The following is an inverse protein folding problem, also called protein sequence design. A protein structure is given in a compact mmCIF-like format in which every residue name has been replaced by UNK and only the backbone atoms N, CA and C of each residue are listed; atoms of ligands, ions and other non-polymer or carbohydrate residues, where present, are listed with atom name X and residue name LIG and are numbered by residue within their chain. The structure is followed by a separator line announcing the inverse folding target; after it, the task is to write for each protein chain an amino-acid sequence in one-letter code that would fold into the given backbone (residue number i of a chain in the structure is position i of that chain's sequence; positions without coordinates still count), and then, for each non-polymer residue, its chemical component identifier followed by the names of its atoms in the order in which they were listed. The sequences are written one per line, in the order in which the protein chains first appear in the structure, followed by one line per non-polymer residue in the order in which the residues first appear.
data_IF_377076478670
#
_entry.id   IF_377076478670
#
_cell.length_a   1.000
_cell.length_b   1.000
_cell.length_c   1.000
_cell.angle_alpha   90.00
_cell.angle_beta   90.00
_cell.angle_gamma   90.00
#
_symmetry.space_group_name_H-M   'P 1'
#
loop_
_entity.id
_entity.type
_entity.pdbx_description
1 polymer ?
#
# COMPACT_ATOMS: atom_id res chain seq x y z
N UNK A 1 -17.67 -3.07 -14.92
CA UNK A 1 -17.95 -3.79 -13.55
C UNK A 1 -16.34 -4.36 -13.28
N UNK A 2 -16.67 -5.94 -13.79
CA UNK A 2 -15.17 -6.70 -13.39
C UNK A 2 -13.93 -6.18 -13.31
N UNK A 3 -13.99 -5.03 -14.40
CA UNK A 3 -12.70 -4.40 -14.60
C UNK A 3 -12.37 -3.28 -13.45
N UNK A 4 -13.45 -2.55 -13.12
CA UNK A 4 -13.70 -1.94 -12.14
C UNK A 4 -13.44 -1.91 -10.90
N UNK A 5 -13.26 -3.13 -10.27
CA UNK A 5 -13.65 -3.99 -8.85
C UNK A 5 -11.78 -5.31 -9.13
N UNK A 6 -11.58 -5.08 -10.14
CA UNK A 6 -9.96 -5.54 -10.14
C UNK A 6 -9.46 -4.35 -10.04
N UNK A 7 -9.06 -2.82 -10.59
CA UNK A 7 -8.80 -1.75 -10.13
C UNK A 7 -8.68 -1.72 -8.66
N UNK A 8 -9.49 -1.82 -8.07
CA UNK A 8 -9.90 -1.27 -6.70
C UNK A 8 -9.16 -2.62 -5.71
N UNK A 9 -9.05 -4.00 -6.41
CA UNK A 9 -8.31 -4.84 -5.71
C UNK A 9 -7.00 -5.36 -5.57
N UNK A 10 -6.73 -4.88 -6.69
CA UNK A 10 -4.92 -5.06 -7.66
C UNK A 10 -4.50 -4.14 -7.73
N UNK A 11 -4.94 -2.52 -7.06
CA UNK A 11 -4.13 -1.55 -7.44
C UNK A 11 -3.83 -0.96 -8.52
N UNK A 12 -3.95 0.53 -9.49
CA UNK A 12 -3.64 0.65 -10.62
C UNK A 12 -1.78 0.54 -10.80
N UNK A 13 -0.71 -0.08 -10.02
CA UNK A 13 0.64 -0.38 -10.16
C UNK A 13 0.93 -1.76 -10.03
N UNK A 14 1.70 -2.68 -10.51
CA UNK A 14 1.86 -3.53 -10.02
C UNK A 14 3.44 -3.64 -9.30
N UNK A 15 4.44 -2.71 -9.61
CA UNK A 15 5.33 -2.50 -8.88
C UNK A 15 5.41 -1.83 -7.45
N UNK A 16 4.11 -1.16 -6.55
CA UNK A 16 3.94 -0.48 -5.82
C UNK A 16 2.56 0.50 -5.80
N UNK A 17 2.76 1.22 -4.26
CA UNK A 17 1.94 2.37 -4.12
C UNK A 17 2.47 3.79 -3.97
N UNK A 18 2.26 4.68 -4.57
CA UNK A 18 2.31 6.18 -4.33
C UNK A 18 1.58 6.71 -3.95
N UNK A 19 2.07 6.98 -2.21
CA UNK A 19 0.62 7.68 -1.38
C UNK A 19 1.05 9.42 -1.03
N UNK A 20 0.88 10.49 -1.63
CA UNK A 20 0.32 11.48 -1.17
C UNK A 20 -0.53 12.07 -0.03
N UNK A 21 -0.13 12.35 0.92
CA UNK A 21 -1.13 13.27 1.91
C UNK A 21 -1.28 14.22 1.46
N UNK A 22 -1.87 14.96 1.24
CA UNK A 22 -2.59 16.27 0.98
C UNK A 22 -2.49 17.16 2.00
N UNK A 23 -1.16 18.06 1.42
CA UNK A 23 -1.22 19.15 2.53
C UNK A 23 -3.04 19.86 2.78
N UNK A 24 -3.88 19.59 3.66
CA UNK A 24 -4.91 20.28 4.23
C UNK A 24 -4.80 21.40 4.36
N UNK A 25 -4.99 22.04 5.04
CA UNK A 25 -4.63 23.08 5.69
C UNK A 25 -3.48 23.39 6.51
N UNK A 26 -2.68 22.27 6.47
CA UNK A 26 -1.39 22.28 7.14
C UNK A 26 -0.07 22.17 6.34
N UNK A 27 0.25 22.78 7.08
CA UNK A 27 1.97 23.10 6.35
C UNK A 27 2.81 22.20 6.30
N UNK A 28 2.41 20.92 5.95
CA UNK A 28 3.27 19.93 5.62
C UNK A 28 2.88 19.06 4.22
N UNK A 29 3.78 18.50 3.54
CA UNK A 29 3.22 17.47 3.01
C UNK A 29 4.07 16.22 3.08
N UNK A 30 3.45 15.20 3.31
CA UNK A 30 4.32 13.79 3.12
C UNK A 30 3.58 12.96 1.80
N UNK A 31 5.18 12.84 0.98
CA UNK A 31 4.69 11.53 0.14
C UNK A 31 6.04 10.62 0.53
N UNK A 32 5.05 9.41 0.32
CA UNK A 32 5.54 7.61 0.31
C UNK A 32 5.53 7.04 -1.28
N UNK A 33 6.80 6.64 -1.29
CA UNK A 33 6.70 5.50 -2.62
C UNK A 33 7.12 4.34 -1.67
N UNK A 34 6.27 3.24 -1.89
CA UNK A 34 6.02 1.95 -1.54
C UNK A 34 6.55 1.25 -2.77
N UNK A 35 7.68 0.34 -3.01
CA UNK A 35 8.00 -0.29 -4.46
C UNK A 35 8.04 -1.66 -3.56
N UNK A 36 7.28 -2.63 -4.35
CA UNK A 36 7.17 -3.99 -3.96
C UNK A 36 8.47 -4.90 -4.64
N UNK A 37 8.84 -6.10 -3.99
CA UNK A 37 9.99 -6.70 -4.66
C UNK A 37 9.54 -7.41 -6.01
N UNK A 38 10.15 -7.13 -6.95
CA UNK A 38 10.05 -7.99 -8.51
C UNK A 38 10.08 -9.21 -8.25
N UNK A 39 8.78 -10.07 -9.37
CA UNK A 39 8.47 -11.21 -8.70
C UNK A 39 7.28 -11.24 -8.02
N UNK A 40 6.88 -10.42 -7.13
CA UNK A 40 5.59 -10.58 -6.09
C UNK A 40 4.18 -11.04 -7.07
N UNK A 41 4.34 -12.02 -6.79
CA UNK A 41 3.44 -12.80 -7.62
C UNK A 41 1.64 -11.78 -7.08
N UNK A 42 0.73 -12.29 -7.79
CA UNK A 42 -1.04 -11.34 -8.25
C UNK A 42 -1.77 -12.06 -6.57
N UNK A 43 -1.02 -13.26 -5.86
CA UNK A 43 -1.54 -13.89 -4.68
C UNK A 43 -0.91 -12.72 -3.56
N UNK A 44 0.05 -12.85 -3.65
CA UNK A 44 1.19 -11.55 -2.56
C UNK A 44 0.28 -10.41 -2.93
N UNK A 45 0.38 -9.27 -3.53
CA UNK A 45 -0.07 -8.42 -3.68
C UNK A 45 -1.91 -7.97 -3.02
N UNK A 46 -2.53 -9.57 -3.56
CA UNK A 46 -4.07 -9.64 -2.82
C UNK A 46 -4.19 -9.52 -1.52
N UNK A 47 -2.70 -9.90 -1.07
CA UNK A 47 -2.66 -10.23 0.78
C UNK A 47 -2.54 -8.79 1.07
N UNK A 48 -1.81 -8.35 0.51
CA UNK A 48 -1.46 -6.91 0.83
C UNK A 48 -1.80 -6.27 1.13
N UNK A 49 -3.07 -6.27 -0.05
CA UNK A 49 -3.78 -5.37 -0.13
C UNK A 49 -5.25 -5.51 0.91
N UNK A 50 -5.81 -6.63 1.08
CA UNK A 50 -6.60 -7.27 1.91
C UNK A 50 -6.19 -6.87 3.66
N UNK A 51 -4.99 -7.12 4.08
CA UNK A 51 -4.28 -6.69 4.97
C UNK A 51 -4.40 -4.89 5.47
N UNK A 52 -4.39 -4.03 4.43
CA UNK A 52 -4.50 -3.01 4.64
C UNK A 52 -5.62 -2.27 4.31
N UNK A 53 -6.98 -3.02 3.91
CA UNK A 53 -8.45 -2.78 3.68
C UNK A 53 -9.47 -3.34 4.54
N UNK A 54 -8.38 -4.40 5.38
CA UNK A 54 -9.18 -5.45 6.73
C UNK A 54 -9.56 -4.01 7.78
N UNK A 55 -9.10 -3.46 8.32
CA UNK A 55 -9.64 -2.28 9.25
C UNK A 55 -10.45 -1.93 8.94
N UNK A 56 -10.72 -1.72 8.10
CA UNK A 56 -12.40 -1.12 7.15
C UNK A 56 -13.68 -1.90 6.91
N UNK A 57 -13.03 -2.99 6.15
CA UNK A 57 -13.76 -3.99 5.49
C UNK A 57 -14.83 -4.72 6.67
N UNK A 58 -13.75 -5.28 7.65
CA UNK A 58 -13.63 -5.96 8.72
C UNK A 58 -15.01 -5.69 9.59
N UNK A 59 -14.41 -4.03 9.98
CA UNK A 59 -15.77 -3.19 11.08
C UNK A 59 -16.70 -3.22 9.94
N UNK A 60 -17.00 -2.83 8.48
CA UNK A 60 -18.29 -2.86 7.86
C UNK A 60 -19.17 -4.38 8.26
N UNK A 61 -18.03 -5.47 8.05
CA UNK A 61 -18.82 -7.06 8.22
C UNK A 61 -19.06 -6.83 9.44
N UNK A 62 -18.34 -6.63 10.69
CA UNK A 62 -18.92 -6.64 12.12
C UNK A 62 -20.05 -6.38 12.08
N UNK A 63 -20.41 -4.87 12.04
CA UNK A 63 -21.55 -4.03 11.98
C UNK A 63 -22.56 -4.82 11.24
N UNK A 64 -22.81 -5.57 10.56
CA UNK A 64 -23.41 -5.97 9.38
C UNK A 64 -24.00 -7.50 10.16
N UNK A 65 -22.53 -8.08 10.50
CA UNK A 65 -23.37 -9.48 11.49
C UNK A 65 -23.89 -8.94 12.40
N UNK A 66 -24.01 -8.08 13.29
CA UNK A 66 -24.14 -7.66 14.69
C UNK A 66 -25.82 -7.60 14.43
N UNK A 67 -26.19 -6.70 13.44
CA UNK A 67 -27.37 -6.15 12.72
C UNK A 67 -28.40 -7.65 12.69
N UNK A 68 -27.65 -8.44 11.75
CA UNK A 68 -28.45 -9.62 11.29
C UNK A 68 -28.47 -10.65 12.53
N UNK A 69 -27.56 -11.00 13.08
CA UNK A 69 -27.38 -12.00 14.31
C UNK A 69 -28.08 -11.67 15.66
N UNK A 70 -28.24 -10.33 16.23
CA UNK A 70 -28.56 -9.38 17.12
C UNK A 70 -30.02 -9.70 17.87
N UNK A 71 -30.49 -9.85 16.52
CA UNK A 71 -32.47 -10.25 16.94
C UNK A 71 -32.47 -11.84 17.18
N UNK A 72 -31.36 -13.14 16.63
CA UNK A 72 -31.41 -14.30 16.80
C UNK A 72 -30.63 -14.87 17.86
N UNK A 73 -29.77 -14.35 18.21
CA UNK A 73 -28.55 -14.68 19.39
C UNK A 73 -28.47 -13.88 20.51
N UNK A 74 -28.18 -14.35 21.55
CA UNK A 74 -27.67 -13.29 22.73
C UNK A 74 -26.63 -12.39 22.60
N UNK A 75 -26.72 -10.94 22.92
CA UNK A 75 -26.18 -9.89 22.98
C UNK A 75 -24.42 -10.01 22.92
N UNK A 76 -24.11 -11.01 23.77
CA UNK A 76 -22.78 -11.16 24.33
C UNK A 76 -21.95 -12.10 23.03
N UNK A 77 -22.88 -13.13 22.90
CA UNK A 77 -22.27 -13.96 21.95
C UNK A 77 -21.70 -13.37 20.28
N UNK A 78 -23.11 -12.61 20.38
CA UNK A 78 -23.08 -11.79 19.00
C UNK A 78 -21.26 -10.83 18.85
N UNK A 79 -21.26 -9.90 19.95
CA UNK A 79 -20.06 -9.57 20.45
C UNK A 79 -18.91 -10.04 20.57
N UNK A 80 -18.61 -11.18 21.22
CA UNK A 80 -17.66 -12.30 20.84
C UNK A 80 -17.42 -12.64 19.76
N UNK A 81 -17.75 -13.17 19.40
CA UNK A 81 -17.84 -14.06 17.54
C UNK A 81 -17.50 -12.58 16.54
N UNK A 82 -18.00 -11.58 16.63
CA UNK A 82 -17.62 -9.90 16.08
C UNK A 82 -16.29 -9.85 16.05
N UNK A 83 -15.43 -9.76 17.73
CA UNK A 83 -14.49 -9.68 17.65
C UNK A 83 -13.13 -10.75 17.49
N UNK A 84 -14.02 -11.78 17.30
CA UNK A 84 -13.15 -12.91 17.23
C UNK A 84 -13.25 -13.00 15.58
N UNK A 85 -13.88 -12.58 15.02
CA UNK A 85 -13.76 -12.50 13.97
C UNK A 85 -12.60 -11.50 12.69
N UNK A 86 -12.53 -10.38 13.66
CA UNK A 86 -12.31 -8.97 13.14
C UNK A 86 -10.61 -9.53 13.69
N UNK A 87 -10.70 -10.10 15.02
CA UNK A 87 -9.20 -10.27 15.27
C UNK A 87 -8.34 -11.28 14.27
N UNK A 88 -9.03 -12.24 14.19
CA UNK A 88 -8.74 -13.53 12.90
C UNK A 88 -8.21 -12.87 11.81
N UNK A 89 -9.07 -11.81 11.16
CA UNK A 89 -8.68 -11.12 10.23
C UNK A 89 -7.12 -10.41 10.15
N UNK A 90 -7.34 -10.32 11.50
CA UNK A 90 -5.74 -8.98 11.49
C UNK A 90 -4.51 -10.45 11.55
N UNK A 91 -4.70 -10.92 12.21
CA UNK A 91 -3.68 -11.98 12.25
C UNK A 91 -3.31 -12.76 11.18
N UNK A 92 -4.20 -13.27 10.14
CA UNK A 92 -4.34 -14.01 8.93
C UNK A 92 -3.22 -12.83 8.17
N UNK A 93 -4.05 -11.22 7.83
CA UNK A 93 -3.46 -10.35 7.56
C UNK A 93 -2.13 -9.91 7.87
N UNK A 94 -1.75 -10.33 8.65
CA UNK A 94 -0.08 -10.19 9.62
C UNK A 94 0.59 -11.71 8.95
N UNK A 95 -0.33 -12.42 8.99
CA UNK A 95 0.75 -13.64 8.82
C UNK A 95 0.79 -13.61 7.02
N UNK A 96 0.22 -13.39 6.65
CA UNK A 96 -0.09 -13.62 5.09
C UNK A 96 1.40 -12.44 4.51
N UNK A 97 0.97 -11.48 5.02
CA UNK A 97 2.28 -10.09 4.41
C UNK A 97 3.60 -10.31 5.11
N UNK A 98 3.56 -11.20 6.45
CA UNK A 98 5.20 -11.58 7.29
C UNK A 98 6.41 -11.48 6.08
N UNK A 99 6.23 -12.87 5.39
CA UNK A 99 7.49 -12.60 4.68
C UNK A 99 7.40 -11.31 3.55
N UNK A 100 6.55 -10.35 3.17
CA UNK A 100 6.94 -9.55 2.09
C UNK A 100 7.37 -8.14 3.48
N UNK A 101 6.75 -8.27 4.43
CA UNK A 101 7.46 -6.94 5.04
C UNK A 101 8.59 -6.58 5.03
N UNK A 102 9.48 -7.76 5.19
CA UNK A 102 10.88 -7.11 5.13
C UNK A 102 11.96 -7.29 3.98
N UNK A 103 11.07 -7.35 2.75
CA UNK A 103 11.36 -7.04 1.12
C UNK A 103 10.65 -5.60 0.53
N UNK A 104 9.91 -5.25 1.31
CA UNK A 104 9.25 -4.16 0.34
C UNK A 104 10.08 -2.43 0.95
N UNK A 105 10.40 -2.40 0.02
CA UNK A 105 11.24 -0.89 -0.16
C UNK A 105 10.49 0.42 -0.16
N UNK A 106 10.36 1.39 0.71
CA UNK A 106 9.83 2.78 1.12
C UNK A 106 10.61 4.10 1.35
N UNK A 107 10.56 5.17 0.46
CA UNK A 107 10.93 5.93 0.70
C UNK A 107 10.19 6.85 1.19
N UNK A 108 10.67 7.87 1.60
CA UNK A 108 9.69 9.27 2.44
C UNK A 108 10.13 10.12 2.33
N UNK A 109 9.34 11.01 1.82
CA UNK A 109 9.82 12.08 2.10
C UNK A 109 8.98 13.40 2.35
N UNK A 110 9.29 13.89 3.37
CA UNK A 110 7.98 15.13 3.98
C UNK A 110 8.42 16.11 3.33
N UNK A 111 7.97 16.96 3.06
CA UNK A 111 8.21 18.75 2.69
C UNK A 111 7.36 19.57 3.91
N UNK A 112 8.10 20.58 4.61
CA UNK A 112 7.34 21.44 5.94
C UNK A 112 7.68 22.61 5.40
N UNK A 113 6.52 23.69 5.36
CA UNK A 113 6.82 24.66 5.15
C UNK A 113 6.95 25.84 6.36
N UNK A 114 8.35 26.37 6.40
CA UNK A 114 8.65 27.07 7.73
C UNK A 114 9.48 28.33 7.59
N UNK A 115 9.39 29.33 8.22
CA UNK A 115 9.67 30.66 7.55
C UNK A 115 9.28 31.22 6.52
N UNK A 116 8.89 30.99 5.53
CA UNK A 116 8.36 31.41 4.54
C UNK A 116 9.18 30.22 3.30
N UNK A 117 9.76 29.53 3.46
CA UNK A 117 10.77 28.43 2.55
C UNK A 117 10.06 27.06 3.08
N UNK A 118 10.12 26.10 1.69
CA UNK A 118 9.92 24.94 1.91
C UNK A 118 10.63 23.89 2.01
N UNK A 119 10.85 23.60 3.55
CA UNK A 119 12.40 22.45 3.63
C UNK A 119 11.41 21.15 3.04
N UNK A 120 12.94 20.32 2.72
CA UNK A 120 12.67 18.74 2.23
C UNK A 120 13.07 18.34 3.23
N UNK A 121 12.72 17.14 3.72
CA UNK A 121 13.20 15.93 4.56
C UNK A 121 13.40 14.84 3.70
N UNK A 122 14.21 13.88 3.52
CA UNK A 122 14.96 12.74 2.97
C UNK A 122 14.81 13.31 1.27
N UNK A 123 15.48 12.31 0.94
CA UNK A 123 16.21 12.10 -0.67
C UNK A 123 14.74 12.39 -2.12
N UNK A 124 14.50 13.71 -1.71
CA UNK A 124 13.49 13.92 -2.94
C UNK A 124 13.53 13.87 -4.69
N UNK A 125 15.15 14.30 -4.82
CA UNK A 125 15.72 14.04 -5.97
C UNK A 125 15.54 12.09 -6.36
N UNK A 126 15.79 11.32 -5.77
CA UNK A 126 15.46 9.88 -5.78
C UNK A 126 14.14 9.54 -5.61
N UNK A 127 13.38 9.90 -5.09
CA UNK A 127 11.64 10.16 -5.17
C UNK A 127 11.15 10.31 -6.40
N UNK A 128 11.85 11.60 -7.05
CA UNK A 128 11.41 11.74 -8.35
C UNK A 128 11.46 11.10 -9.24
N UNK A 129 12.87 10.57 -9.63
CA UNK A 129 13.52 9.70 -10.34
C UNK A 129 13.02 8.65 -10.24
N UNK A 130 13.21 8.09 -8.86
CA UNK A 130 12.42 6.55 -9.22
C UNK A 130 10.74 6.36 -9.64
N UNK A 131 10.11 7.60 -9.36
CA UNK A 131 8.58 7.60 -9.28
C UNK A 131 8.06 7.56 -10.98
N UNK A 132 9.62 8.73 -11.38
CA UNK A 132 8.91 8.70 -12.89
C UNK A 132 9.28 7.63 -13.87
N UNK A 133 10.35 7.24 -13.60
CA UNK A 133 11.23 5.68 -14.10
C UNK A 133 9.52 4.81 -13.74
N UNK A 134 9.15 4.24 -12.77
CA UNK A 134 8.71 3.19 -12.72
C UNK A 134 6.96 3.93 -13.49
N UNK A 135 6.70 5.26 -13.28
CA UNK A 135 5.40 5.27 -14.05
C UNK A 135 5.86 5.35 -15.79
N UNK A 136 6.93 5.80 -16.35
CA UNK A 136 7.51 5.20 -17.79
C UNK A 136 7.36 3.90 -17.79
N UNK A 137 7.60 3.13 -16.98
CA UNK A 137 7.68 1.35 -17.28
C UNK A 137 6.56 1.09 -17.24
N UNK A 138 5.38 1.63 -16.60
CA UNK A 138 4.10 1.17 -16.38
C UNK A 138 3.50 1.78 -17.73
N UNK A 139 3.73 2.77 -18.10
CA UNK A 139 3.25 3.44 -19.74
C UNK A 139 3.56 2.67 -20.53
N UNK A 140 4.73 2.22 -20.69
CA UNK A 140 5.29 1.36 -21.72
C UNK A 140 4.38 0.24 -22.08
N UNK A 141 4.53 -0.63 -20.90
CA UNK A 141 3.61 -2.25 -20.66
C UNK A 141 1.98 -1.47 -21.08
N UNK A 142 1.69 -0.84 -20.65
CA UNK A 142 -0.10 -0.49 -21.06
C UNK A 142 -0.13 -0.37 -22.59
N UNK A 143 1.41 0.18 -23.42
CA UNK A 143 1.14 0.26 -24.93
C UNK A 143 1.21 -0.68 -25.35
N UNK A 144 1.91 -2.16 -24.65
CA UNK A 144 2.18 -3.34 -25.25
C UNK A 144 3.62 -3.25 -26.25
N UNK A 145 4.13 -1.94 -25.59
CA UNK A 145 5.93 -1.90 -26.23
C UNK A 145 7.21 -2.36 -25.08
N UNK A 146 6.62 -3.46 -24.00
CA UNK A 146 7.76 -3.52 -23.34
C UNK A 146 7.78 -5.16 -23.16
N UNK A 147 8.46 -5.93 -23.33
CA UNK A 147 8.35 -7.20 -22.93
C UNK A 147 8.17 -7.78 -21.52
N UNK A 148 7.05 -8.94 -20.80
CA UNK A 148 7.35 -8.67 -19.52
C UNK A 148 8.36 -9.51 -18.79
N UNK A 149 9.16 -10.42 -19.59
CA UNK A 149 10.43 -10.21 -18.70
C UNK A 149 11.16 -9.04 -18.61
N UNK A 150 11.88 -8.20 -19.50
CA UNK A 150 11.76 -6.69 -19.93
C UNK A 150 11.43 -5.75 -18.62
N UNK A 151 10.39 -6.02 -18.78
CA UNK A 151 9.51 -4.96 -17.48
C UNK A 151 10.01 -5.71 -16.04
N UNK A 152 9.85 -6.66 -15.73
CA UNK A 152 10.42 -7.18 -14.39
C UNK A 152 11.94 -6.73 -14.11
N UNK A 153 12.74 -7.28 -15.10
CA UNK A 153 14.59 -6.69 -15.12
C UNK A 153 14.46 -4.89 -14.93
N UNK A 154 14.01 -4.66 -15.31
CA UNK A 154 14.05 -2.63 -15.23
C UNK A 154 13.19 -2.43 -14.32
N UNK A 155 12.34 -2.87 -13.55
CA UNK A 155 11.83 -2.89 -12.27
C UNK A 155 12.42 -2.94 -10.90
N UNK A 156 13.29 -4.29 -11.67
CA UNK A 156 14.18 -4.57 -10.14
C UNK A 156 15.52 -4.04 -10.23
N UNK A 157 15.59 -3.06 -11.18
CA UNK A 157 16.83 -2.39 -10.88
C UNK A 157 16.64 -1.02 -10.43
N UNK A 158 15.70 -0.40 -10.91
CA UNK A 158 14.90 0.64 -9.96
C UNK A 158 14.72 0.40 -8.48
N UNK A 159 14.31 -0.99 -8.30
CA UNK A 159 13.76 -1.34 -6.74
C UNK A 159 15.69 -1.71 -6.27
N UNK A 160 16.07 -1.97 -6.40
CA UNK A 160 17.00 -2.04 -6.15
C UNK A 160 18.28 -0.66 -5.89
N UNK A 161 18.09 0.46 -6.55
CA UNK A 161 18.91 1.59 -6.19
C UNK A 161 17.71 2.36 -4.71
N UNK A 162 16.62 1.94 -4.68
CA UNK A 162 15.85 1.85 -3.43
C UNK A 162 16.85 1.85 -1.98
N UNK A 163 16.66 2.60 -1.22
CA UNK A 163 17.11 2.46 0.14
C UNK A 163 16.58 0.91 0.66
N UNK A 164 17.31 -0.16 1.73
CA UNK A 164 16.60 -0.77 2.41
C UNK A 164 16.33 -0.71 3.60
N UNK A 165 15.32 -1.00 4.17
CA UNK A 165 14.45 -0.54 5.35
C UNK A 165 13.79 0.87 4.93
N UNK A 166 12.87 1.10 6.15
CA UNK A 166 11.64 2.34 6.37
C UNK A 166 13.38 3.53 6.19
N UNK A 167 13.19 4.14 5.34
CA UNK A 167 14.10 5.23 6.03
C UNK A 167 13.24 6.22 6.94
N UNK A 168 13.85 6.03 7.93
CA UNK A 168 13.40 7.23 9.48
C UNK A 168 13.67 8.31 8.69
N UNK A 169 12.92 9.68 8.30
CA UNK A 169 13.34 11.19 8.48
C UNK A 169 14.10 11.28 9.33
N UNK A 170 15.29 11.44 9.62
CA UNK A 170 16.39 12.13 10.50
C UNK A 170 16.29 13.29 10.68
N UNK A 171 15.41 13.87 11.63
CA UNK A 171 15.17 15.21 11.60
C UNK A 171 16.40 16.12 12.35
#
# INVERSE_FOLDING_TARGET
MVEFLRKLIEGDTLWGTLDVSPAGRTMWRRVRLTVYPPGTTSAERRSLHFAHTWPIGGAILGLVLMVTLGSAWPPAVVVVAVAALYAAGFWLGARLTRPLRNRIRSLVVVSVFVGGGLEEYGDGLLLREATARLRDLDARRREGGIDPARYEAEWAEIYDTLPTGRTTVQV
#
